data_IF_951416686179
#
_entry.id   IF_951416686179
#
_cell.length_a   1.000
_cell.length_b   1.000
_cell.length_c   1.000
_cell.angle_alpha   90.00
_cell.angle_beta   90.00
_cell.angle_gamma   90.00
#
_symmetry.space_group_name_H-M   'P 1'
#
loop_
_entity.id
_entity.type
_entity.pdbx_description
1 polymer ?
#
# COMPACT_ATOMS: atom_id res chain seq x y z
N UNK A 1 -23.65 6.21 -25.30
CA UNK A 1 -22.91 6.73 -24.42
C UNK A 1 -22.83 6.70 -22.93
N UNK A 2 -22.89 5.68 -22.30
CA UNK A 2 -23.51 5.45 -20.59
C UNK A 2 -22.27 4.89 -19.82
N UNK A 3 -21.30 4.99 -20.54
CA UNK A 3 -19.76 4.12 -19.90
C UNK A 3 -19.33 5.06 -19.08
N UNK A 4 -19.62 6.63 -18.93
CA UNK A 4 -18.82 7.44 -18.11
C UNK A 4 -19.82 7.76 -16.85
N UNK A 5 -20.48 7.68 -16.61
CA UNK A 5 -21.10 7.84 -14.77
C UNK A 5 -20.67 6.91 -13.76
N UNK A 6 -21.19 5.39 -14.45
CA UNK A 6 -20.70 4.49 -13.71
C UNK A 6 -19.61 4.13 -13.30
N UNK A 7 -18.99 4.25 -14.42
CA UNK A 7 -17.42 3.88 -13.65
C UNK A 7 -16.61 5.39 -13.19
N UNK A 8 -16.91 6.15 -13.27
CA UNK A 8 -16.59 6.89 -12.39
C UNK A 8 -16.78 6.80 -10.82
N UNK A 9 -18.29 6.56 -10.55
CA UNK A 9 -19.17 6.32 -9.67
C UNK A 9 -18.33 5.07 -8.61
N UNK A 10 -17.69 4.11 -9.07
CA UNK A 10 -17.56 3.18 -9.14
C UNK A 10 -15.62 3.43 -8.39
N UNK A 11 -14.88 4.11 -9.11
CA UNK A 11 -13.79 4.73 -8.75
C UNK A 11 -13.53 5.19 -7.87
N UNK A 12 -14.65 6.43 -7.40
CA UNK A 12 -14.30 7.01 -6.70
C UNK A 12 -14.64 6.46 -4.95
N UNK A 13 -15.75 5.69 -4.83
CA UNK A 13 -15.99 4.26 -4.18
C UNK A 13 -15.11 3.51 -3.66
N UNK A 14 -14.77 2.52 -4.67
CA UNK A 14 -12.96 2.10 -4.75
C UNK A 14 -11.79 2.85 -3.72
N UNK A 15 -11.40 4.09 -4.27
CA UNK A 15 -10.80 4.68 -3.77
C UNK A 15 -11.02 5.31 -2.21
N UNK A 16 -12.16 5.68 -2.40
CA UNK A 16 -12.54 5.85 -0.40
C UNK A 16 -11.98 4.90 0.42
N UNK A 17 -12.75 3.69 -0.29
CA UNK A 17 -12.45 1.84 0.72
C UNK A 17 -10.59 1.84 0.67
N UNK A 18 -10.28 1.94 0.02
CA UNK A 18 -8.78 2.04 -0.03
C UNK A 18 -7.91 3.10 0.75
N UNK A 19 -8.64 4.28 0.60
CA UNK A 19 -7.77 5.13 2.19
C UNK A 19 -8.23 5.17 3.20
N UNK A 20 -9.22 4.55 3.37
CA UNK A 20 -9.80 4.02 4.61
C UNK A 20 -9.20 2.55 5.13
N UNK A 21 -8.49 1.46 4.10
CA UNK A 21 -7.91 0.38 4.49
C UNK A 21 -6.25 0.72 4.61
N UNK A 22 -5.65 1.83 3.68
CA UNK A 22 -4.62 2.18 3.67
C UNK A 22 -3.94 3.02 4.85
N UNK A 23 -5.32 3.43 5.46
CA UNK A 23 -4.96 4.65 6.34
C UNK A 23 -4.69 4.59 7.77
N UNK A 24 -4.19 2.79 8.20
CA UNK A 24 -3.53 2.41 9.35
C UNK A 24 -4.24 2.02 10.23
N UNK A 25 -6.17 2.22 10.40
CA UNK A 25 -6.47 2.07 11.37
C UNK A 25 -7.93 1.09 11.12
N UNK A 26 -7.51 0.38 9.66
CA UNK A 26 -9.14 -0.79 9.22
C UNK A 26 -8.67 -1.88 10.01
N UNK A 27 -9.67 -1.94 11.04
CA UNK A 27 -9.84 -2.84 12.10
C UNK A 27 -11.19 -2.45 12.92
N UNK A 28 -12.26 -3.37 13.06
CA UNK A 28 -13.68 -3.39 13.49
C UNK A 28 -13.46 -2.27 14.53
N UNK A 29 -12.74 -2.39 15.79
CA UNK A 29 -13.14 -1.26 16.51
C UNK A 29 -12.67 0.48 16.31
N UNK A 30 -12.23 0.16 15.48
CA UNK A 30 -11.97 1.67 15.13
C UNK A 30 -12.82 1.93 13.61
N UNK A 31 -13.46 1.35 12.90
CA UNK A 31 -14.24 1.97 12.12
C UNK A 31 -16.28 1.43 12.18
N UNK A 32 -15.98 0.38 12.79
CA UNK A 32 -17.28 -0.37 13.63
C UNK A 32 -17.31 -1.56 12.80
N UNK A 33 -17.85 -2.95 13.13
CA UNK A 33 -17.81 -4.02 12.57
C UNK A 33 -18.41 -3.84 11.37
N UNK A 34 -19.98 -3.64 11.38
CA UNK A 34 -20.47 -3.41 10.09
C UNK A 34 -19.51 -2.96 9.23
N UNK A 35 -19.14 -1.92 8.85
CA UNK A 35 -18.71 -1.05 8.04
C UNK A 35 -17.64 -1.84 7.52
N UNK A 36 -16.64 -2.26 8.43
CA UNK A 36 -15.39 -2.89 8.22
C UNK A 36 -15.86 -4.38 7.21
N UNK A 37 -16.87 -5.36 7.45
CA UNK A 37 -17.44 -6.09 7.40
C UNK A 37 -17.67 -6.08 5.63
N UNK A 38 -18.36 -5.12 5.77
CA UNK A 38 -19.11 -4.32 4.03
C UNK A 38 -17.82 -3.92 2.98
N UNK A 39 -16.87 -3.63 3.63
CA UNK A 39 -15.46 -2.89 3.08
C UNK A 39 -15.09 -4.00 2.58
N UNK A 40 -14.98 -5.12 3.71
CA UNK A 40 -13.99 -6.29 3.53
C UNK A 40 -14.72 -7.46 2.39
N UNK A 41 -16.19 -7.49 1.97
CA UNK A 41 -17.03 -8.00 1.31
C UNK A 41 -16.87 -7.53 0.04
N UNK A 42 -16.65 -6.11 0.02
CA UNK A 42 -16.22 -5.42 -1.85
C UNK A 42 -15.32 -5.86 -2.45
N UNK A 43 -14.24 -5.71 -1.18
CA UNK A 43 -12.69 -5.83 -2.04
C UNK A 43 -12.90 -7.92 -2.54
N UNK A 44 -12.88 -8.17 -1.54
CA UNK A 44 -13.01 -9.94 -2.03
C UNK A 44 -14.07 -10.00 -3.04
N UNK A 45 -15.23 -9.19 -3.40
CA UNK A 45 -16.46 -9.48 -4.56
C UNK A 45 -15.50 -9.12 -5.77
N UNK A 46 -14.46 -8.08 -6.08
CA UNK A 46 -13.65 -7.51 -6.71
C UNK A 46 -12.55 -6.91 -6.86
N UNK A 47 -11.90 -8.13 -6.33
CA UNK A 47 -10.08 -7.64 -5.50
C UNK A 47 -9.25 -6.87 -7.13
N UNK A 48 -9.49 -7.98 -8.61
CA UNK A 48 -8.79 -6.95 -9.39
C UNK A 48 -9.66 -5.34 -9.61
N UNK A 49 -10.31 -4.78 -9.81
CA UNK A 49 -10.87 -3.91 -9.79
C UNK A 49 -10.46 -3.02 -8.54
N UNK A 50 -10.27 -2.96 -7.41
CA UNK A 50 -9.49 -2.89 -6.27
C UNK A 50 -8.32 -2.44 -6.85
N UNK A 51 -7.24 -3.48 -7.18
CA UNK A 51 -6.12 -3.31 -7.44
C UNK A 51 -5.53 -2.54 -8.47
N UNK A 52 -6.46 -2.31 -9.58
CA UNK A 52 -6.43 -1.30 -10.72
C UNK A 52 -6.62 -0.02 -9.94
N UNK A 53 -7.43 -0.03 -9.44
CA UNK A 53 -7.54 1.47 -8.40
C UNK A 53 -6.39 1.98 -7.67
N UNK A 54 -5.96 1.24 -7.24
CA UNK A 54 -5.34 0.91 -5.92
C UNK A 54 -3.72 1.52 -6.89
N UNK A 55 -3.43 0.66 -7.82
CA UNK A 55 -2.16 1.19 -8.75
C UNK A 55 -2.41 2.60 -9.36
N UNK A 56 -3.55 2.99 -9.89
CA UNK A 56 -3.81 4.73 -10.47
C UNK A 56 -3.71 5.30 -9.19
N UNK A 57 -3.71 5.01 -8.24
CA UNK A 57 -3.99 5.98 -7.17
C UNK A 57 -2.59 6.44 -6.43
N UNK A 58 -1.60 5.09 -6.12
CA UNK A 58 -0.87 5.10 -5.25
C UNK A 58 0.55 4.81 -6.62
N UNK A 59 0.69 3.50 -7.82
CA UNK A 59 1.60 3.61 -8.34
C UNK A 59 1.30 4.63 -10.02
N UNK A 60 1.14 5.74 -9.81
CA UNK A 60 0.97 6.92 -10.65
C UNK A 60 2.35 7.77 -10.71
N UNK A 61 2.68 8.06 -11.67
CA UNK A 61 3.67 8.96 -11.78
C UNK A 61 3.95 10.00 -11.35
N UNK A 62 3.13 10.78 -10.29
CA UNK A 62 3.19 11.53 -9.21
C UNK A 62 3.32 10.92 -8.12
N UNK A 63 4.66 10.54 -8.04
CA UNK A 63 4.53 9.74 -6.22
C UNK A 63 5.02 10.99 -5.34
N UNK A 64 4.29 11.04 -4.33
CA UNK A 64 4.31 11.72 -3.05
C UNK A 64 4.94 10.84 -1.89
N UNK A 65 6.27 11.05 -1.70
CA UNK A 65 7.36 9.88 -0.49
C UNK A 65 6.59 10.01 0.59
N UNK A 66 6.14 11.59 0.93
CA UNK A 66 5.91 11.97 2.28
C UNK A 66 4.25 11.62 2.64
N UNK A 67 3.27 11.63 1.50
CA UNK A 67 2.12 11.19 1.81
C UNK A 67 1.79 9.71 1.77
N UNK A 68 2.81 8.79 0.77
CA UNK A 68 2.51 7.15 0.71
C UNK A 68 3.37 6.96 2.20
N UNK A 69 4.60 7.24 2.66
CA UNK A 69 5.41 7.18 3.80
C UNK A 69 3.94 7.10 5.40
N UNK A 70 3.14 8.04 5.01
CA UNK A 70 2.36 7.96 6.05
C UNK A 70 0.93 6.84 5.92
N UNK A 71 1.00 6.50 4.32
CA UNK A 71 -0.06 5.40 4.17
C UNK A 71 0.69 3.98 4.32
N UNK A 72 -0.19 2.66 4.98
CA UNK A 72 -0.11 1.77 5.46
C UNK A 72 -0.48 0.65 4.24
N UNK A 73 0.18 1.11 2.82
CA UNK A 73 0.06 0.33 1.53
C UNK A 73 -0.25 -1.22 1.46
N UNK A 74 0.75 -2.07 1.95
CA UNK A 74 0.70 -3.06 2.38
C UNK A 74 -0.39 -3.81 2.92
N UNK A 75 -1.30 -3.17 3.60
CA UNK A 75 -2.20 -3.78 4.31
C UNK A 75 -3.21 -4.12 3.11
N UNK A 76 -3.70 -3.53 2.42
CA UNK A 76 -4.59 -3.68 0.91
C UNK A 76 -3.78 -4.96 0.34
N UNK A 77 -2.81 -5.13 -0.07
CA UNK A 77 -2.19 -6.08 -1.04
C UNK A 77 -2.09 -7.54 0.01
N UNK A 78 -1.91 -7.18 1.25
CA UNK A 78 -1.86 -8.52 1.75
C UNK A 78 -3.71 -8.97 2.23
N UNK A 79 -4.32 -8.59 1.97
CA UNK A 79 -5.79 -8.84 1.83
C UNK A 79 -6.43 -9.80 0.29
N UNK A 80 -5.64 -8.81 -0.39
CA UNK A 80 -6.26 -9.76 -1.97
C UNK A 80 -4.62 -10.86 -2.91
N UNK A 81 -3.86 -11.07 -1.66
CA UNK A 81 -2.28 -11.35 -2.00
C UNK A 81 -2.94 -13.36 -2.75
N UNK A 82 -4.08 -13.89 -2.11
CA UNK A 82 -4.35 -15.59 -2.53
C UNK A 82 -5.49 -14.88 -3.81
N UNK A 83 -5.90 -14.35 -3.89
CA UNK A 83 -7.22 -13.81 -4.86
C UNK A 83 -6.30 -13.48 -6.49
N UNK A 84 -5.19 -12.49 -6.53
CA UNK A 84 -4.37 -12.04 -7.08
C UNK A 84 -3.20 -11.91 -7.46
N UNK A 85 -2.36 -13.31 -7.14
CA UNK A 85 -1.17 -13.27 -6.40
C UNK A 85 -0.07 -12.58 -7.37
N UNK A 86 -0.43 -12.80 -9.26
CA UNK A 86 0.74 -11.82 -9.61
C UNK A 86 0.46 -10.42 -9.63
N UNK A 87 -0.90 -9.98 -9.84
CA UNK A 87 -0.85 -8.52 -9.57
C UNK A 87 -0.28 -8.02 -8.55
N UNK A 88 -0.26 -8.76 -7.41
CA UNK A 88 0.06 -8.39 -6.63
C UNK A 88 1.70 -8.39 -6.32
N UNK A 89 2.74 -9.43 -6.94
CA UNK A 89 3.56 -9.15 -7.20
C UNK A 89 4.64 -8.23 -7.93
N UNK A 90 3.61 -7.78 -8.68
CA UNK A 90 4.06 -6.17 -9.75
C UNK A 90 3.83 -5.21 -9.02
N UNK A 91 2.59 -5.18 -8.43
CA UNK A 91 2.24 -4.03 -7.68
C UNK A 91 3.39 -3.64 -6.65
N UNK A 92 3.56 -4.81 -5.62
CA UNK A 92 4.58 -4.63 -4.56
C UNK A 92 6.01 -4.40 -5.19
N UNK A 93 6.40 -5.21 -6.11
CA UNK A 93 7.60 -4.82 -6.81
C UNK A 93 8.11 -2.96 -6.92
N UNK A 94 6.91 -3.10 -7.80
CA UNK A 94 6.42 -1.38 -8.63
C UNK A 94 6.30 -0.42 -7.33
N UNK A 95 6.05 -0.96 -5.79
CA UNK A 95 6.12 -0.10 -4.12
C UNK A 95 7.36 -0.09 -3.60
N UNK A 96 8.30 -1.44 -4.23
CA UNK A 96 9.33 -1.94 -3.44
C UNK A 96 10.23 -0.94 -4.29
N UNK A 97 10.34 -0.23 -5.21
CA UNK A 97 11.42 0.18 -6.26
C UNK A 97 11.41 1.61 -5.59
N UNK A 98 10.09 2.27 -5.05
CA UNK A 98 10.06 3.13 -5.12
C UNK A 98 10.44 3.78 -2.95
N UNK A 99 10.33 2.58 -2.36
CA UNK A 99 10.80 2.37 -0.89
C UNK A 99 12.08 2.39 -0.91
N UNK A 100 12.90 1.34 -1.99
CA UNK A 100 14.28 1.49 -2.16
C UNK A 100 15.10 2.99 -2.52
N UNK A 101 14.34 3.54 -3.84
CA UNK A 101 14.88 5.32 -3.83
C UNK A 101 14.99 5.77 -2.65
N UNK A 102 13.69 5.95 -1.69
CA UNK A 102 13.68 6.67 -0.77
C UNK A 102 14.55 6.39 0.13
N UNK A 103 15.16 5.50 0.35
CA UNK A 103 15.57 4.79 1.24
C UNK A 103 17.31 4.47 1.13
N UNK A 104 17.47 5.05 -0.36
CA UNK A 104 19.09 5.04 -0.99
C UNK A 104 20.20 5.21 -0.11
N UNK A 105 20.10 6.38 0.40
CA UNK A 105 21.32 7.51 1.27
C UNK A 105 21.25 6.26 2.46
N UNK A 106 19.88 6.02 3.19
CA UNK A 106 20.03 4.93 4.34
C UNK A 106 20.64 4.03 4.09
N UNK A 107 20.83 3.15 2.97
CA UNK A 107 21.07 1.92 3.05
C UNK A 107 22.24 1.89 2.50
N UNK A 108 23.24 3.04 1.33
CA UNK A 108 24.55 3.43 1.45
C UNK A 108 25.30 3.90 2.84
N UNK A 109 24.66 4.23 3.82
CA UNK A 109 25.25 4.70 5.36
C UNK A 109 26.31 3.24 5.41
N UNK A 110 27.26 3.82 5.71
CA UNK A 110 28.09 2.26 6.64
C UNK A 110 28.11 2.58 8.32
N UNK A 111 27.51 3.42 9.16
CA UNK A 111 26.46 3.03 10.29
C UNK A 111 25.33 3.60 9.93
N UNK A 112 24.26 2.81 10.06
CA UNK A 112 22.94 3.18 10.13
C UNK A 112 22.54 4.28 11.35
N UNK A 113 22.86 3.66 12.60
CA UNK A 113 22.46 3.86 13.60
C UNK A 113 23.12 5.71 14.09
N UNK A 114 24.33 5.93 13.40
CA UNK A 114 24.89 7.27 13.22
C UNK A 114 24.29 7.88 12.45
N UNK A 115 24.00 7.37 10.73
CA UNK A 115 22.63 8.45 10.08
C UNK A 115 21.66 8.47 10.32
N UNK A 116 20.76 7.86 11.52
CA UNK A 116 19.42 8.04 12.03
C UNK A 116 19.21 9.53 13.31
N UNK A 117 20.77 9.46 13.71
CA UNK A 117 20.90 10.28 15.00
C UNK A 117 21.31 11.18 14.19
N UNK A 118 21.51 11.35 12.94
CA UNK A 118 22.35 12.79 12.58
C UNK A 118 20.61 13.32 11.87
N UNK A 119 19.94 12.78 12.10
CA UNK A 119 18.51 13.23 11.04
C UNK A 119 17.58 13.87 11.92
N UNK A 120 16.92 14.81 11.39
CA UNK A 120 15.54 15.48 12.50
C UNK A 120 14.71 14.74 12.67
N UNK A 121 14.22 14.46 13.89
CA UNK A 121 13.16 13.38 14.15
C UNK A 121 11.72 12.73 13.02
N UNK A 122 11.31 13.81 12.24
CA UNK A 122 10.50 13.76 11.15
C UNK A 122 10.90 13.18 9.93
N UNK A 123 12.41 13.23 9.31
CA UNK A 123 12.88 12.14 8.21
C UNK A 123 13.46 11.20 9.05
N UNK A 124 13.78 10.87 10.24
CA UNK A 124 13.98 9.84 11.28
C UNK A 124 12.69 9.20 11.46
N UNK A 125 11.32 9.06 11.68
CA UNK A 125 10.15 8.60 11.49
C UNK A 125 9.84 8.29 9.88
N UNK A 126 10.06 8.94 9.15
CA UNK A 126 9.72 8.47 7.45
C UNK A 126 10.86 7.53 6.88
N UNK A 127 12.34 7.55 7.60
CA UNK A 127 13.20 6.40 7.49
C UNK A 127 12.46 4.99 7.85
N UNK A 128 12.35 5.07 9.13
CA UNK A 128 11.54 3.66 10.20
C UNK A 128 10.20 3.52 9.05
N UNK A 129 9.13 4.12 9.11
CA UNK A 129 7.90 3.89 8.67
C UNK A 129 8.07 3.24 7.04
N UNK A 130 9.27 3.84 5.87
CA UNK A 130 9.66 2.83 4.56
C UNK A 130 10.51 1.50 5.04
N UNK A 131 11.06 1.60 5.78
CA UNK A 131 11.91 0.69 5.85
C UNK A 131 10.94 -0.50 6.64
N UNK A 132 10.07 -0.40 7.52
CA UNK A 132 9.20 -1.29 8.05
C UNK A 132 8.06 -1.77 7.10
N UNK A 133 7.53 -0.99 6.11
CA UNK A 133 6.95 -1.20 5.07
C UNK A 133 7.23 -1.95 3.51
N UNK A 134 8.84 -1.82 3.32
CA UNK A 134 9.74 -2.62 2.96
C UNK A 134 9.50 -3.84 3.47
N UNK A 135 9.76 -4.55 4.45
CA UNK A 135 9.91 -5.90 5.37
C UNK A 135 8.76 -6.30 5.06
N UNK A 136 7.81 -5.89 5.10
CA UNK A 136 6.25 -6.15 5.11
C UNK A 136 6.09 -6.65 3.35
N UNK A 137 6.33 -6.12 2.70
CA UNK A 137 6.41 -6.26 1.12
C UNK A 137 7.36 -7.36 1.02
N UNK A 138 8.42 -7.35 1.31
CA UNK A 138 9.01 -8.36 0.92
C UNK A 138 8.39 -10.01 1.80
N UNK A 139 8.09 -9.95 2.73
CA UNK A 139 7.08 -10.86 3.29
C UNK A 139 5.73 -11.10 2.66
N UNK A 140 5.06 -10.95 2.12
CA UNK A 140 4.20 -10.44 1.79
C UNK A 140 4.23 -11.21 0.29
N UNK A 141 5.29 -11.22 -0.53
CA UNK A 141 5.80 -11.25 -1.97
C UNK A 141 6.55 -12.96 -1.84
N UNK A 142 7.02 -12.70 -0.74
CA UNK A 142 7.45 -14.59 0.28
C UNK A 142 6.33 -15.62 0.39
N UNK A 143 5.09 -15.05 0.90
CA UNK A 143 4.16 -16.02 1.43
C UNK A 143 2.88 -15.98 -0.15
N UNK A 144 3.49 -15.40 -1.33
CA UNK A 144 2.16 -16.05 -2.63
C UNK A 144 2.47 -17.41 -2.97
N UNK A 145 1.42 -17.46 -3.51
CA UNK A 145 1.55 -19.10 -3.66
C UNK A 145 2.70 -19.52 -5.39
N UNK A 146 3.05 -20.20 -5.75
CA UNK A 146 4.15 -21.06 -6.22
C UNK A 146 3.67 -20.19 -7.65
N UNK A 147 4.15 -19.74 -8.63
CA UNK A 147 3.43 -19.61 -9.94
C UNK A 147 2.70 -18.03 -10.07
N UNK A 148 2.92 -16.90 -9.25
CA UNK A 148 2.63 -16.11 -9.51
C UNK A 148 3.94 -15.26 -9.33
#
# INVERSE_FOLDING_TARGET
MNTSISQIKNFDAIKSDLLLIVGGNFMPDCIGPDKHAEVCGRVQAAPDDYLQVFDSVFLAERYDATQVSSLYLPSFLEMVKNREPRHVRWSADALRTRYDAALISYDAARDKQKFMELLPDEPQRLVERVRVKRIELDAIVKSLPAGA
#
